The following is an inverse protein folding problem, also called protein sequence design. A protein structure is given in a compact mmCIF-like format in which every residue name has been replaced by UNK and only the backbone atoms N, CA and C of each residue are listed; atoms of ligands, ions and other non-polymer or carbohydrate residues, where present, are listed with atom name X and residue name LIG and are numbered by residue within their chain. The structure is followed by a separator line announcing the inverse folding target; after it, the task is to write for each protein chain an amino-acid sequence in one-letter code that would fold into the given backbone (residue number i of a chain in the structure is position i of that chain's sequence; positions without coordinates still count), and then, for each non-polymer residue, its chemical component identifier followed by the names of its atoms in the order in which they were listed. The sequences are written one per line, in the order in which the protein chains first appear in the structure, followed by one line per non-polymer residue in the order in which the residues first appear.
data_IF_876259896418
#
_entry.id   IF_876259896418
#
_cell.length_a   1.000
_cell.length_b   1.000
_cell.length_c   1.000
_cell.angle_alpha   90.00
_cell.angle_beta   90.00
_cell.angle_gamma   90.00
#
_symmetry.space_group_name_H-M   'P 1'
#
loop_
_entity.id
_entity.type
_entity.pdbx_description
1 polymer ?
#
# COMPACT_ATOMS: atom_id res chain seq x y z
N UNK A 1 15.60 -26.55 -1.33
CA UNK A 1 16.47 -25.42 -1.01
C UNK A 1 16.71 -24.23 -2.21
N UNK A 2 16.46 -22.77 -2.11
CA UNK A 2 16.53 -21.78 -3.01
C UNK A 2 17.85 -21.61 -3.45
N UNK A 3 17.22 -21.75 -4.66
CA UNK A 3 18.87 -22.00 -6.20
C UNK A 3 19.29 -20.14 -6.10
N UNK A 4 20.13 -19.87 -5.94
CA UNK A 4 20.85 -18.29 -6.13
C UNK A 4 21.54 -18.86 -7.24
N UNK A 5 20.74 -18.22 -8.29
CA UNK A 5 21.24 -17.99 -10.02
C UNK A 5 22.26 -16.62 -10.46
N UNK A 6 22.79 -16.47 -10.20
CA UNK A 6 24.22 -15.25 -10.51
C UNK A 6 23.62 -14.30 -11.83
N UNK A 7 22.99 -13.14 -11.71
CA UNK A 7 23.15 -12.37 -12.57
C UNK A 7 23.39 -11.15 -12.73
N UNK A 8 24.18 -11.00 -14.09
CA UNK A 8 25.18 -9.95 -14.15
C UNK A 8 24.30 -8.51 -14.75
N UNK A 9 24.16 -7.70 -13.77
CA UNK A 9 23.30 -6.37 -13.65
C UNK A 9 24.14 -5.47 -14.32
N UNK A 10 24.01 -4.35 -15.70
CA UNK A 10 24.72 -3.50 -16.10
C UNK A 10 23.91 -2.25 -15.60
N UNK A 11 24.34 -1.38 -15.06
CA UNK A 11 23.82 -0.08 -14.41
C UNK A 11 24.78 1.11 -14.80
N UNK A 12 23.97 2.32 -15.86
CA UNK A 12 24.79 3.18 -15.22
C UNK A 12 25.72 4.09 -14.47
N UNK A 13 26.54 4.94 -14.27
CA UNK A 13 28.09 4.81 -13.74
C UNK A 13 26.86 5.95 -12.89
N UNK A 14 26.04 6.99 -12.93
CA UNK A 14 25.07 7.79 -12.09
C UNK A 14 24.63 6.63 -11.07
N UNK A 15 23.73 5.67 -11.39
CA UNK A 15 23.08 4.72 -10.32
C UNK A 15 24.21 3.97 -9.73
N UNK A 16 25.08 3.39 -10.19
CA UNK A 16 26.17 2.62 -9.33
C UNK A 16 26.55 3.79 -8.37
N UNK A 17 26.68 4.74 -8.24
CA UNK A 17 27.10 5.36 -7.58
C UNK A 17 26.31 5.57 -6.22
N UNK A 18 25.39 6.16 -6.80
CA UNK A 18 24.10 6.22 -5.56
C UNK A 18 23.57 4.91 -5.39
N UNK A 19 23.77 4.03 -5.83
CA UNK A 19 23.51 2.33 -4.77
C UNK A 19 24.75 1.91 -4.37
N UNK A 20 26.01 2.73 -3.86
CA UNK A 20 27.10 2.16 -3.32
C UNK A 20 26.83 3.21 -2.22
N UNK A 21 26.42 4.33 -2.38
CA UNK A 21 25.89 5.25 -0.90
C UNK A 21 25.10 4.89 -0.45
N UNK A 22 23.41 4.85 -1.16
CA UNK A 22 22.86 3.97 -0.12
C UNK A 22 23.28 2.45 0.54
N UNK A 23 23.91 1.56 0.08
CA UNK A 23 24.68 0.70 0.62
C UNK A 23 25.56 0.58 1.85
N UNK A 24 26.09 1.57 1.99
CA UNK A 24 26.93 2.32 2.81
C UNK A 24 25.85 2.72 3.85
N UNK A 25 25.07 3.63 3.45
CA UNK A 25 24.45 4.36 4.35
C UNK A 25 23.62 3.14 5.66
N UNK A 26 23.21 2.25 4.52
CA UNK A 26 22.41 0.67 5.31
C UNK A 26 23.33 -0.34 5.78
N UNK A 27 24.94 0.26 6.30
CA UNK A 27 25.59 -0.60 6.47
C UNK A 27 25.78 -2.08 5.80
N UNK A 28 25.73 -2.08 4.29
CA UNK A 28 25.44 -3.65 3.86
C UNK A 28 26.17 -3.30 2.71
N UNK A 29 26.47 -4.83 2.15
CA UNK A 29 26.91 -5.19 0.54
C UNK A 29 25.94 -4.69 -0.58
N UNK A 30 26.66 -3.97 -1.67
CA UNK A 30 25.89 -3.70 -3.00
C UNK A 30 24.88 -4.71 -3.33
N UNK A 31 25.66 -6.22 -3.20
CA UNK A 31 24.53 -7.07 -4.01
C UNK A 31 23.49 -7.34 -3.00
N UNK A 32 23.75 -7.44 -1.47
CA UNK A 32 22.21 -7.44 -0.87
C UNK A 32 21.38 -6.24 -0.65
N UNK A 33 22.07 -5.02 -1.04
CA UNK A 33 21.29 -3.96 -0.71
C UNK A 33 20.16 -4.10 -2.33
N UNK A 34 20.85 -4.78 -3.30
CA UNK A 34 20.07 -4.68 -4.80
C UNK A 34 19.38 -5.86 -4.64
N UNK A 35 19.62 -7.06 -4.18
CA UNK A 35 18.87 -7.99 -3.53
C UNK A 35 17.48 -7.87 -2.96
N UNK A 36 17.45 -7.25 -1.40
CA UNK A 36 16.41 -6.74 -1.21
C UNK A 36 15.50 -5.46 -1.71
N UNK A 37 16.08 -4.60 -2.10
CA UNK A 37 15.42 -4.07 -3.09
C UNK A 37 14.18 -4.33 -4.00
N UNK A 38 15.04 -5.34 -4.70
CA UNK A 38 14.78 -6.17 -6.04
C UNK A 38 13.37 -6.46 -4.94
N UNK A 39 14.01 -7.54 -4.11
CA UNK A 39 12.52 -8.26 -3.35
C UNK A 39 11.19 -7.29 -2.97
N UNK A 40 11.65 -5.90 -2.14
CA UNK A 40 10.91 -4.90 -1.87
C UNK A 40 9.82 -4.78 -2.91
N UNK A 41 10.45 -3.97 -4.42
CA UNK A 41 9.75 -3.76 -5.02
C UNK A 41 8.95 -4.68 -5.93
N UNK A 42 9.20 -6.32 -5.78
CA UNK A 42 8.48 -7.69 -5.99
C UNK A 42 7.19 -7.18 -5.16
N UNK A 43 7.44 -7.42 -3.66
CA UNK A 43 6.70 -7.07 -3.16
C UNK A 43 5.22 -6.05 -2.78
N UNK A 44 6.19 -5.38 -3.32
CA UNK A 44 4.90 -3.73 -3.56
C UNK A 44 3.94 -4.14 -4.58
N UNK A 45 4.60 -4.36 -6.00
CA UNK A 45 3.77 -5.26 -7.33
C UNK A 45 2.98 -5.97 -7.04
N UNK A 46 3.49 -7.18 -5.96
CA UNK A 46 2.33 -8.14 -5.61
C UNK A 46 1.41 -7.79 -4.77
N UNK A 47 1.87 -6.90 -3.87
CA UNK A 47 0.92 -5.97 -2.87
C UNK A 47 -0.22 -5.22 -3.08
N UNK A 48 -0.24 -4.86 -4.79
CA UNK A 48 -0.91 -3.41 -5.70
C UNK A 48 -2.14 -4.24 -6.18
N UNK A 49 -1.57 -5.75 -7.07
CA UNK A 49 -1.97 -6.51 -7.98
C UNK A 49 -3.32 -7.33 -6.76
N UNK A 50 -2.59 -7.73 -5.47
CA UNK A 50 -3.53 -8.44 -5.14
C UNK A 50 -4.61 -7.05 -4.44
N UNK A 51 -4.61 -6.36 -3.84
CA UNK A 51 -5.35 -5.30 -3.83
C UNK A 51 -6.57 -4.94 -4.94
N UNK A 52 -6.05 -5.01 -5.95
CA UNK A 52 -7.07 -4.35 -7.17
C UNK A 52 -7.72 -5.77 -7.81
N UNK A 53 -7.13 -7.34 -7.37
CA UNK A 53 -8.00 -8.34 -7.45
C UNK A 53 -8.90 -8.50 -6.63
N UNK A 54 -8.71 -8.08 -5.40
CA UNK A 54 -9.46 -7.86 -4.12
C UNK A 54 -10.60 -7.36 -4.25
N UNK A 55 -10.20 -5.92 -4.83
CA UNK A 55 -11.64 -4.67 -5.21
C UNK A 55 -12.55 -4.99 -5.87
N UNK A 56 -11.79 -5.67 -7.30
CA UNK A 56 -13.02 -5.88 -8.07
C UNK A 56 -13.59 -6.84 -7.70
N UNK A 57 -13.77 -7.72 -6.91
CA UNK A 57 -14.49 -8.44 -6.21
C UNK A 57 -15.61 -8.19 -5.34
N UNK A 58 -15.35 -7.01 -4.47
CA UNK A 58 -15.77 -6.09 -3.38
C UNK A 58 -17.32 -5.68 -3.94
N UNK A 59 -18.01 -5.79 -2.95
CA UNK A 59 -19.82 -5.10 -3.34
C UNK A 59 -19.06 -4.66 -1.94
N UNK A 60 -19.92 -3.12 -2.42
CA UNK A 60 -19.97 -2.20 -0.86
C UNK A 60 -21.27 -2.26 -0.57
N UNK A 61 -22.54 -2.87 -0.86
CA UNK A 61 -23.62 -3.34 -0.02
C UNK A 61 -23.30 -4.43 1.12
N UNK A 62 -22.80 -5.64 1.21
CA UNK A 62 -22.05 -6.27 1.51
C UNK A 62 -21.40 -6.17 2.53
N UNK A 63 -20.62 -5.15 2.17
CA UNK A 63 -19.78 -4.38 3.47
C UNK A 63 -20.40 -3.52 4.12
N UNK A 64 -21.39 -2.56 4.17
CA UNK A 64 -22.23 -2.14 4.80
C UNK A 64 -23.46 -3.31 5.75
N UNK A 65 -23.81 -4.39 5.00
CA UNK A 65 -24.69 -5.00 5.16
C UNK A 65 -23.72 -5.64 7.02
N UNK A 66 -22.60 -6.26 6.74
CA UNK A 66 -21.45 -6.52 7.58
C UNK A 66 -21.72 -5.35 8.47
N UNK A 67 -21.25 -4.16 8.77
CA UNK A 67 -20.73 -3.20 9.59
C UNK A 67 -22.14 -2.94 10.24
N UNK A 68 -23.49 -2.72 9.39
CA UNK A 68 -24.82 -2.48 10.05
C UNK A 68 -24.71 -3.85 11.46
N UNK A 69 -24.09 -4.83 11.43
CA UNK A 69 -24.15 -5.61 12.30
C UNK A 69 -22.94 -5.61 13.83
N UNK A 70 -22.05 -4.66 13.11
CA UNK A 70 -21.85 -3.84 14.49
C UNK A 70 -22.84 -3.27 15.23
N UNK A 71 -22.58 -3.51 16.83
CA UNK A 71 -23.79 -3.14 17.71
C UNK A 71 -23.69 -1.58 17.80
N UNK A 72 -24.21 -0.79 18.07
CA UNK A 72 -24.68 0.42 18.80
C UNK A 72 -24.53 0.97 19.56
N UNK A 73 -23.47 -0.05 20.11
CA UNK A 73 -22.73 0.27 21.46
C UNK A 73 -21.67 1.84 21.06
N UNK A 74 -21.88 2.97 22.39
CA UNK A 74 -21.02 4.24 21.86
C UNK A 74 -19.86 3.87 21.48
N UNK A 75 -18.87 4.55 21.40
CA UNK A 75 -17.23 4.76 21.37
C UNK A 75 -16.78 4.48 22.63
N UNK A 76 -15.83 3.57 22.46
CA UNK A 76 -14.65 3.75 24.25
C UNK A 76 -14.51 4.98 24.39
N UNK A 77 -14.27 5.42 25.42
CA UNK A 77 -13.25 6.53 26.17
C UNK A 77 -11.95 6.58 24.78
N UNK A 78 -11.87 7.69 24.30
CA UNK A 78 -10.58 7.59 23.46
C UNK A 78 -10.79 7.37 21.83
N UNK A 79 -11.72 6.57 21.26
CA UNK A 79 -12.40 6.13 20.22
C UNK A 79 -13.00 7.16 19.81
N UNK A 80 -13.34 7.84 20.19
CA UNK A 80 -14.23 9.46 20.16
C UNK A 80 -13.74 9.88 18.44
N UNK A 81 -14.92 10.19 17.80
CA UNK A 81 -13.96 11.07 16.49
C UNK A 81 -14.25 12.43 16.85
N UNK A 82 -12.67 13.36 16.09
CA UNK A 82 -12.42 14.39 17.11
C UNK A 82 -13.16 15.51 16.34
N UNK A 83 -13.37 16.66 16.68
CA UNK A 83 -13.93 17.46 16.50
C UNK A 83 -13.32 17.75 14.81
N UNK A 84 -14.19 18.32 13.71
CA UNK A 84 -14.19 18.62 12.88
C UNK A 84 -13.30 17.65 11.62
N UNK A 85 -13.62 15.65 12.08
CA UNK A 85 -12.92 14.97 11.60
C UNK A 85 -14.58 14.65 10.06
N UNK A 86 -15.56 14.75 10.74
CA UNK A 86 -16.98 14.35 10.00
C UNK A 86 -17.47 16.21 9.31
N UNK A 87 -16.97 17.46 9.37
CA UNK A 87 -17.41 18.35 8.81
C UNK A 87 -16.91 17.73 7.29
N UNK A 88 -17.93 16.78 6.46
CA UNK A 88 -18.14 16.87 4.70
C UNK A 88 -18.49 17.73 4.35
N UNK A 89 -17.65 18.80 3.58
CA UNK A 89 -18.13 19.76 2.64
C UNK A 89 -19.19 19.28 2.13
N UNK A 90 -20.34 20.18 1.91
CA UNK A 90 -21.76 19.91 1.18
C UNK A 90 -21.61 19.49 -0.13
N UNK A 91 -20.67 19.44 -1.08
CA UNK A 91 -20.27 18.97 -2.20
C UNK A 91 -19.64 17.90 -2.45
N UNK A 92 -19.38 16.97 -1.53
CA UNK A 92 -18.72 15.32 -2.28
C UNK A 92 -19.97 14.85 -2.29
N UNK A 93 -20.95 14.56 -1.73
CA UNK A 93 -22.11 13.57 -1.88
C UNK A 93 -22.81 13.40 -3.87
N UNK A 94 -22.84 14.47 -4.15
CA UNK A 94 -23.23 15.02 -5.45
C UNK A 94 -22.15 13.94 -6.43
N UNK A 95 -20.53 14.24 -6.25
CA UNK A 95 -19.74 13.12 -6.90
C UNK A 95 -19.63 11.83 -6.93
N UNK A 96 -20.30 11.05 -5.82
CA UNK A 96 -20.89 9.33 -5.66
C UNK A 96 -22.10 9.45 -6.66
N UNK A 97 -23.15 10.49 -6.92
CA UNK A 97 -24.53 10.19 -7.79
C UNK A 97 -23.94 10.40 -8.97
N UNK A 98 -22.99 10.67 -9.67
CA UNK A 98 -22.70 11.09 -11.02
C UNK A 98 -22.07 10.10 -12.03
N UNK A 99 -21.29 8.85 -11.67
CA UNK A 99 -20.76 8.12 -11.57
C UNK A 99 -21.57 6.55 -11.92
N UNK A 100 -23.39 6.90 -11.67
CA UNK A 100 -23.78 6.19 -12.61
C UNK A 100 -24.44 6.60 -13.91
N UNK A 101 -24.05 5.95 -14.85
CA UNK A 101 -24.40 6.28 -16.44
C UNK A 101 -23.26 4.86 -17.63
#
# INVERSE_FOLDING_TARGET
MATVTGYALRLPTSIMNEVKEAAEAEATSINTFITVAVARRLAELKTARYFEARAAGANPEDFKRIIAKAGTLPPQEGDEIPEGWLDVPENEDKRASATRR
#
